data_IF_261203056896
#
_entry.id   IF_261203056896
#
_cell.length_a   1.000
_cell.length_b   1.000
_cell.length_c   1.000
_cell.angle_alpha   90.00
_cell.angle_beta   90.00
_cell.angle_gamma   90.00
#
_symmetry.space_group_name_H-M   'P 1'
#
loop_
_entity.id
_entity.type
_entity.pdbx_description
1 polymer ?
#
# COMPACT_ATOMS: atom_id res chain seq x y z
N UNK A 1 -5.67 -50.76 -4.62
CA UNK A 1 -5.66 -49.34 -3.93
C UNK A 1 -3.81 -49.27 -4.20
N UNK A 2 -4.13 -47.62 -5.42
CA UNK A 2 -3.00 -47.06 -4.88
C UNK A 2 -2.56 -46.43 -4.24
N UNK A 3 -1.24 -46.46 -3.59
CA UNK A 3 -0.78 -45.17 -2.78
C UNK A 3 -0.33 -44.41 -3.71
N UNK A 4 -0.85 -43.19 -3.60
CA UNK A 4 -0.08 -42.00 -4.17
C UNK A 4 1.26 -41.41 -3.48
N UNK A 5 2.38 -41.64 -3.37
CA UNK A 5 3.38 -40.78 -2.93
C UNK A 5 3.83 -39.78 -3.36
N UNK A 6 3.71 -38.61 -2.00
CA UNK A 6 3.91 -37.75 -2.41
C UNK A 6 5.49 -36.92 -2.49
N UNK A 7 6.08 -37.23 -3.61
CA UNK A 7 7.06 -36.75 -4.36
C UNK A 7 7.20 -35.42 -3.93
N UNK A 8 8.17 -35.39 -3.23
CA UNK A 8 8.51 -33.78 -2.34
C UNK A 8 9.18 -33.48 -3.65
N UNK A 9 8.46 -31.82 -4.07
CA UNK A 9 8.80 -31.50 -4.80
C UNK A 9 9.86 -30.74 -4.43
N UNK A 10 11.77 -31.20 -4.77
CA UNK A 10 12.37 -30.33 -4.23
C UNK A 10 12.67 -29.26 -4.89
N UNK A 11 12.57 -28.30 -5.51
CA UNK A 11 12.20 -26.91 -6.38
C UNK A 11 13.87 -26.20 -6.15
N UNK A 12 14.79 -27.15 -6.46
CA UNK A 12 15.98 -25.82 -6.22
C UNK A 12 15.97 -24.46 -6.38
N UNK A 13 16.14 -24.03 -5.41
CA UNK A 13 16.06 -22.50 -5.80
C UNK A 13 17.59 -22.25 -6.00
N UNK A 14 17.45 -21.58 -7.46
CA UNK A 14 18.63 -21.35 -8.44
C UNK A 14 18.65 -20.01 -7.61
N UNK A 15 20.21 -19.56 -7.16
CA UNK A 15 21.07 -18.59 -6.80
C UNK A 15 20.61 -17.19 -7.66
N UNK A 16 20.45 -17.63 -8.91
CA UNK A 16 20.57 -16.49 -9.83
C UNK A 16 19.17 -15.49 -9.60
N UNK A 17 17.85 -16.42 -9.60
CA UNK A 17 16.62 -16.78 -9.08
C UNK A 17 16.62 -15.59 -7.83
N UNK A 18 16.98 -15.58 -6.83
CA UNK A 18 17.32 -15.40 -5.61
C UNK A 18 17.65 -13.49 -6.08
N UNK A 19 18.90 -13.32 -7.00
CA UNK A 19 19.39 -12.60 -6.98
C UNK A 19 18.39 -11.55 -8.45
N UNK A 20 17.81 -12.30 -8.89
CA UNK A 20 17.18 -11.64 -9.97
C UNK A 20 15.98 -11.17 -9.23
N UNK A 21 15.33 -11.60 -8.19
CA UNK A 21 14.47 -11.28 -7.48
C UNK A 21 14.75 -9.83 -6.62
N UNK A 22 15.94 -9.86 -5.75
CA UNK A 22 16.21 -8.70 -5.18
C UNK A 22 17.06 -7.28 -6.35
N UNK A 23 17.23 -7.92 -7.58
CA UNK A 23 17.20 -6.75 -7.93
C UNK A 23 16.37 -6.25 -8.92
N UNK A 24 15.38 -6.88 -9.05
CA UNK A 24 14.00 -6.30 -9.41
C UNK A 24 13.64 -5.38 -8.36
N UNK A 25 13.24 -5.64 -7.37
CA UNK A 25 12.92 -5.11 -6.29
C UNK A 25 13.63 -4.05 -5.73
N UNK A 26 14.39 -3.76 -5.68
CA UNK A 26 15.49 -2.63 -5.41
C UNK A 26 15.36 -1.55 -7.05
N UNK A 27 15.06 -1.89 -8.19
CA UNK A 27 15.32 -1.06 -9.04
C UNK A 27 13.49 -0.53 -9.25
N UNK A 28 12.72 -1.63 -8.81
CA UNK A 28 11.02 -1.55 -8.59
C UNK A 28 11.15 0.18 -7.28
N UNK A 29 11.69 -0.17 -6.20
CA UNK A 29 11.75 0.85 -4.91
C UNK A 29 12.04 1.82 -5.62
N UNK A 30 13.04 1.82 -6.05
CA UNK A 30 14.00 3.12 -6.27
C UNK A 30 12.89 3.87 -7.28
N UNK A 31 12.56 3.37 -8.54
CA UNK A 31 11.70 4.03 -9.70
C UNK A 31 10.41 4.43 -9.12
N UNK A 32 9.94 3.46 -7.88
CA UNK A 32 8.67 4.22 -7.05
C UNK A 32 9.15 5.58 -6.02
N UNK A 33 10.00 5.42 -5.80
CA UNK A 33 10.69 6.73 -5.04
C UNK A 33 10.71 8.22 -6.12
N UNK A 34 10.80 8.29 -7.20
CA UNK A 34 10.57 8.59 -8.34
C UNK A 34 9.36 9.13 -8.78
N UNK A 35 8.18 8.48 -8.68
CA UNK A 35 6.98 8.67 -9.21
C UNK A 35 6.12 9.54 -8.06
N UNK A 36 6.21 10.63 -8.30
CA UNK A 36 5.61 12.31 -7.50
C UNK A 36 3.76 11.12 -7.29
N UNK A 37 3.85 10.61 -5.90
CA UNK A 37 2.72 10.02 -5.18
C UNK A 37 1.67 11.05 -6.12
N UNK A 38 0.71 10.77 -6.40
CA UNK A 38 -0.40 11.61 -6.75
C UNK A 38 -1.93 10.93 -6.01
N UNK A 39 -1.23 11.82 -4.67
CA UNK A 39 -1.36 11.13 -3.11
C UNK A 39 -1.15 12.86 -2.03
N UNK A 40 -1.15 13.91 -3.04
CA UNK A 40 -1.45 15.16 -2.06
C UNK A 40 -3.34 15.38 -2.43
N UNK A 41 -4.08 14.68 -2.18
CA UNK A 41 -5.18 15.07 -2.24
C UNK A 41 -5.33 15.51 -0.62
N UNK A 42 -5.04 16.67 -0.38
CA UNK A 42 -4.88 17.41 0.82
C UNK A 42 -6.27 18.19 0.68
N UNK A 43 -7.33 16.90 0.75
CA UNK A 43 -8.61 17.79 0.97
C UNK A 43 -8.44 16.96 2.66
N UNK A 44 -7.98 18.09 3.35
CA UNK A 44 -8.34 17.45 4.74
C UNK A 44 -10.28 17.40 5.14
N UNK A 45 -10.68 16.57 5.17
CA UNK A 45 -11.83 16.71 4.94
C UNK A 45 -12.03 17.00 6.70
N UNK A 46 -12.15 17.69 6.83
CA UNK A 46 -12.10 18.28 8.13
C UNK A 46 -14.12 18.34 8.35
N UNK A 47 -14.19 16.97 9.53
CA UNK A 47 -15.53 16.79 9.91
C UNK A 47 -16.30 18.30 10.62
N UNK A 48 -17.51 18.57 10.10
CA UNK A 48 -18.00 19.96 10.81
C UNK A 48 -18.15 19.31 12.50
N UNK A 49 -17.22 20.30 13.18
CA UNK A 49 -17.04 19.91 14.76
C UNK A 49 -19.15 20.05 15.12
N UNK A 50 -19.68 18.99 15.41
CA UNK A 50 -20.68 18.67 16.16
C UNK A 50 -20.80 18.97 17.15
N UNK A 51 -21.51 19.63 18.09
CA UNK A 51 -21.10 19.97 19.26
C UNK A 51 -22.04 18.31 19.76
N UNK A 52 -21.97 17.98 20.71
CA UNK A 52 -22.28 16.93 21.55
C UNK A 52 -24.19 16.48 21.51
N UNK A 53 -24.69 17.88 20.91
CA UNK A 53 -25.72 18.20 20.48
C UNK A 53 -26.34 17.78 19.12
N UNK A 54 -25.40 17.98 18.53
CA UNK A 54 -26.14 17.94 16.62
C UNK A 54 -26.04 19.06 16.30
N UNK A 55 -25.29 20.30 16.70
CA UNK A 55 -25.30 21.36 16.66
C UNK A 55 -23.88 21.92 15.34
N UNK A 56 -23.91 21.84 14.30
CA UNK A 56 -22.86 22.46 13.27
C UNK A 56 -22.96 23.96 14.00
N UNK A 57 -21.95 24.27 14.64
CA UNK A 57 -21.42 25.84 14.69
C UNK A 57 -20.83 26.27 12.95
N UNK A 58 -22.17 26.84 12.58
CA UNK A 58 -22.04 27.51 11.23
C UNK A 58 -21.56 29.28 11.66
N UNK A 59 -20.56 29.63 12.02
CA UNK A 59 -19.90 31.09 12.78
C UNK A 59 -20.04 31.83 10.40
N UNK A 60 -20.98 32.18 10.06
CA UNK A 60 -21.04 33.16 9.01
C UNK A 60 -20.59 34.51 9.64
N UNK A 61 -19.30 34.95 9.84
CA UNK A 61 -19.55 36.75 9.71
C UNK A 61 -18.43 37.11 8.90
N UNK A 62 -19.12 37.77 7.98
CA UNK A 62 -18.77 38.49 6.66
C UNK A 62 -17.90 39.88 7.72
N UNK A 63 -16.46 40.09 7.11
CA UNK A 63 -16.21 41.29 7.12
C UNK A 63 -15.96 42.03 5.90
#
# INVERSE_FOLDING_TARGET
MAHANPRAHDFPIQPGLLIALVLSGAIGFALGQYSPTFGAANSSYQPPIEDWHGNVKRSHWTQ
#
